data_IF_429467280168
#
_entry.id   IF_429467280168
#
_cell.length_a   1.000
_cell.length_b   1.000
_cell.length_c   1.000
_cell.angle_alpha   90.00
_cell.angle_beta   90.00
_cell.angle_gamma   90.00
#
_symmetry.space_group_name_H-M   'P 1'
#
loop_
_entity.id
_entity.type
_entity.pdbx_description
1 polymer ?
#
# COMPACT_ATOMS: atom_id res chain seq x y z
N UNK A 1 3.33 6.74 -3.66
CA UNK A 1 3.91 5.93 -2.53
C UNK A 1 5.38 5.97 -2.96
N UNK A 2 6.19 5.76 -1.52
CA UNK A 2 7.36 5.82 -1.90
C UNK A 2 8.02 4.34 -1.81
N UNK A 3 9.25 3.91 -2.10
CA UNK A 3 9.55 2.56 -2.55
C UNK A 3 9.29 1.83 -1.19
N UNK A 4 9.85 2.72 -0.05
CA UNK A 4 9.78 2.11 1.32
C UNK A 4 8.28 1.70 1.90
N UNK A 5 7.50 2.76 1.44
CA UNK A 5 5.91 2.29 1.37
C UNK A 5 5.31 1.29 0.68
N UNK A 6 6.01 1.06 -0.45
CA UNK A 6 5.71 -0.10 -1.30
C UNK A 6 6.30 -1.80 -0.53
N UNK A 7 7.31 -1.63 0.04
CA UNK A 7 7.57 -2.59 0.88
C UNK A 7 6.65 -3.25 1.97
N UNK A 8 6.70 -2.16 2.91
CA UNK A 8 5.68 -2.13 3.97
C UNK A 8 4.47 -2.99 3.16
N UNK A 9 3.72 -2.41 2.50
CA UNK A 9 2.86 -2.60 2.09
C UNK A 9 2.83 -4.12 1.65
N UNK A 10 3.89 -4.25 0.45
CA UNK A 10 4.01 -5.98 0.39
C UNK A 10 3.72 -6.64 1.15
N UNK A 11 4.83 -6.24 2.52
CA UNK A 11 4.79 -7.74 3.65
C UNK A 11 3.49 -7.85 4.49
N UNK A 12 2.70 -6.31 4.58
CA UNK A 12 1.29 -6.46 5.07
C UNK A 12 0.07 -7.39 4.24
N UNK A 13 0.41 -6.81 2.90
CA UNK A 13 -0.48 -7.84 2.13
C UNK A 13 0.00 -9.50 1.90
N UNK A 14 1.00 -9.77 2.82
CA UNK A 14 1.77 -11.09 2.44
C UNK A 14 1.81 -11.69 0.95
N UNK A 15 2.31 -10.67 -0.10
CA UNK A 15 2.62 -10.78 -1.31
C UNK A 15 3.54 -11.58 -1.56
N UNK A 16 4.02 -12.10 -2.88
CA UNK A 16 5.24 -13.09 -3.22
C UNK A 16 5.78 -12.60 -4.35
N UNK A 17 7.35 -12.86 -4.95
CA UNK A 17 7.61 -13.00 -5.93
C UNK A 17 6.74 -14.37 -6.88
N UNK A 18 6.52 -14.12 -8.61
CA UNK A 18 6.92 -13.00 -8.63
C UNK A 18 6.04 -11.54 -9.13
N UNK A 19 4.82 -11.53 -8.55
CA UNK A 19 3.80 -10.31 -7.89
C UNK A 19 4.19 -8.74 -7.49
N UNK A 20 5.23 -9.31 -6.52
CA UNK A 20 5.97 -8.02 -6.07
C UNK A 20 6.69 -7.24 -6.88
N UNK A 21 7.60 -7.99 -8.09
CA UNK A 21 8.08 -7.05 -8.97
C UNK A 21 7.53 -6.68 -9.84
N UNK A 22 6.65 -7.43 -10.45
CA UNK A 22 5.24 -7.41 -11.52
C UNK A 22 4.93 -5.73 -11.35
N UNK A 23 4.61 -5.51 -9.64
CA UNK A 23 3.57 -4.32 -9.14
C UNK A 23 4.64 -3.40 -9.52
N UNK A 24 5.88 -3.25 -8.93
CA UNK A 24 6.87 -2.78 -8.81
C UNK A 24 7.14 -1.85 -10.27
N UNK A 25 7.52 -2.90 -11.50
CA UNK A 25 6.94 -2.28 -12.59
C UNK A 25 5.98 -1.00 -13.17
N UNK A 26 4.86 -1.96 -12.61
CA UNK A 26 3.75 -1.14 -12.92
C UNK A 26 3.80 0.67 -12.38
N UNK A 27 4.33 0.46 -11.16
CA UNK A 27 4.19 1.81 -10.00
C UNK A 27 5.50 2.55 -10.14
N UNK A 28 6.02 2.20 -10.88
CA UNK A 28 7.93 3.04 -10.50
C UNK A 28 8.15 3.06 -12.26
N UNK A 29 8.09 1.96 -12.86
CA UNK A 29 8.57 2.28 -14.09
C UNK A 29 7.52 2.22 -15.27
N UNK A 30 6.26 2.70 -14.83
CA UNK A 30 4.87 3.05 -15.80
C UNK A 30 4.86 2.34 -16.74
N UNK A 31 5.40 0.40 -16.24
CA UNK A 31 5.01 -0.46 -17.41
C UNK A 31 2.96 -0.67 -17.39
N UNK A 32 3.04 -0.81 -18.49
CA UNK A 32 1.23 -1.56 -18.56
C UNK A 32 1.43 -3.20 -17.93
N UNK A 33 0.47 -3.28 -17.50
CA UNK A 33 -0.02 -4.77 -16.68
C UNK A 33 0.35 -5.87 -17.42
N UNK A 34 -0.04 -5.38 -18.85
CA UNK A 34 0.53 -7.12 -19.54
C UNK A 34 2.00 -6.94 -19.80
N UNK A 35 2.92 -5.76 -19.94
CA UNK A 35 3.98 -6.16 -20.66
C UNK A 35 4.65 -6.29 -18.64
N UNK A 36 4.38 -5.81 -17.92
CA UNK A 36 4.75 -6.26 -16.66
C UNK A 36 5.05 -7.45 -16.49
N UNK A 37 3.61 -8.07 -16.79
CA UNK A 37 3.26 -9.41 -16.14
C UNK A 37 4.26 -10.31 -17.30
N UNK A 38 4.05 -10.36 -18.40
CA UNK A 38 4.95 -10.94 -19.38
C UNK A 38 6.64 -10.83 -19.19
N UNK A 39 7.32 -9.93 -18.57
CA UNK A 39 8.60 -9.39 -17.76
C UNK A 39 8.95 -10.57 -16.96
N UNK A 40 7.73 -10.80 -15.99
CA UNK A 40 7.92 -11.65 -14.80
C UNK A 40 7.41 -12.90 -14.63
N UNK A 41 6.63 -13.98 -16.23
CA UNK A 41 6.11 -14.58 -15.72
C UNK A 41 4.98 -14.97 -14.93
N UNK A 42 4.00 -14.45 -14.77
CA UNK A 42 2.46 -14.17 -14.33
C UNK A 42 1.59 -14.03 -15.57
N UNK A 43 0.59 -13.56 -14.62
CA UNK A 43 -1.11 -13.25 -15.80
C UNK A 43 -1.24 -11.85 -15.65
N UNK A 44 -1.28 -11.24 -16.70
CA UNK A 44 -1.74 -9.99 -16.44
C UNK A 44 -3.34 -9.60 -15.34
N UNK A 45 -4.18 -10.17 -15.46
CA UNK A 45 -5.38 -9.85 -14.32
C UNK A 45 -4.64 -10.26 -12.93
N UNK A 46 -3.61 -11.09 -13.14
CA UNK A 46 -3.24 -11.13 -11.18
C UNK A 46 -2.02 -9.85 -10.72
N UNK A 47 -1.13 -9.33 -11.86
CA UNK A 47 -0.46 -8.15 -11.89
C UNK A 47 -1.81 -6.94 -11.59
N UNK A 48 -2.81 -6.78 -12.00
CA UNK A 48 -3.80 -5.73 -12.28
C UNK A 48 -4.34 -6.07 -10.73
N UNK A 49 -5.26 -7.13 -10.46
CA UNK A 49 -5.68 -7.18 -9.40
C UNK A 49 -4.88 -7.20 -8.11
N UNK A 50 -3.30 -7.31 -8.31
CA UNK A 50 -2.20 -6.47 -6.95
C UNK A 50 -1.72 -5.48 -7.08
N UNK A 51 -1.86 -4.72 -7.81
CA UNK A 51 -1.63 -3.31 -8.14
C UNK A 51 -2.62 -2.12 -7.13
N UNK A 52 -4.10 -2.86 -7.43
CA UNK A 52 -5.10 -2.14 -7.21
C UNK A 52 -5.45 -2.46 -6.04
N UNK A 53 -4.97 -3.96 -5.04
CA UNK A 53 -5.17 -4.24 -3.51
C UNK A 53 -3.65 -3.26 -3.21
N UNK A 54 -2.37 -2.85 -3.50
CA UNK A 54 -1.50 -2.51 -2.88
C UNK A 54 -2.02 -0.45 -3.04
N UNK A 55 -2.44 -0.14 -4.13
CA UNK A 55 -2.98 0.92 -3.97
C UNK A 55 -3.97 1.24 -3.12
N UNK A 56 -4.78 0.48 -2.97
CA UNK A 56 -6.31 0.29 -1.47
C UNK A 56 -5.67 0.63 -0.72
N UNK A 57 -4.78 0.01 -0.36
CA UNK A 57 -4.19 -0.33 1.41
C UNK A 57 -3.49 0.78 1.59
N UNK A 58 -2.48 1.47 0.28
CA UNK A 58 -1.83 2.15 0.30
C UNK A 58 -2.84 3.94 0.95
N UNK A 59 -3.89 4.29 0.49
CA UNK A 59 -5.33 5.22 0.69
C UNK A 59 -5.63 4.86 1.94
N UNK A 60 -5.68 3.31 2.34
CA UNK A 60 -6.48 3.22 3.89
C UNK A 60 -5.70 4.07 4.64
N UNK A 61 -4.17 3.15 4.72
CA UNK A 61 -3.51 3.79 5.88
C UNK A 61 -3.03 5.28 5.41
N UNK A 62 -3.07 6.10 4.76
CA UNK A 62 -2.76 7.71 4.14
C UNK A 62 -4.11 8.20 5.14
N UNK A 63 -5.53 7.54 4.53
CA UNK A 63 -6.36 7.99 5.52
C UNK A 63 -6.72 7.93 6.61
N UNK A 64 -6.53 6.80 7.35
CA UNK A 64 -6.38 6.56 9.08
C UNK A 64 -5.73 7.48 9.47
N UNK A 65 -4.33 7.65 8.91
CA UNK A 65 -3.49 8.19 9.72
C UNK A 65 -3.61 9.99 9.94
N UNK A 66 -4.03 10.42 8.67
CA UNK A 66 -4.55 11.77 8.64
C UNK A 66 -5.68 11.76 9.61
N UNK A 67 -6.09 11.13 9.53
CA UNK A 67 -8.02 11.16 10.55
C UNK A 67 -7.12 11.39 11.76
N UNK A 68 -6.52 10.58 12.49
CA UNK A 68 -5.64 10.86 13.52
C UNK A 68 -4.90 11.84 13.89
N UNK A 69 -4.37 12.67 13.13
CA UNK A 69 -3.72 13.98 12.79
C UNK A 69 -4.66 15.04 12.93
N UNK A 70 -6.17 14.85 12.64
CA UNK A 70 -7.19 15.51 12.88
C UNK A 70 -7.97 15.77 13.85
N UNK A 71 -7.76 14.32 14.52
CA UNK A 71 -9.11 14.53 16.01
C UNK A 71 -7.81 15.02 17.01
N UNK A 72 -7.61 15.80 17.43
CA UNK A 72 -7.18 16.29 18.54
C UNK A 72 -7.43 14.94 19.96
N UNK A 73 -6.46 14.84 19.76
CA UNK A 73 -6.57 13.49 21.10
C UNK A 73 -7.59 14.57 22.63
N UNK A 74 -8.75 13.84 22.37
CA UNK A 74 -9.30 14.35 23.75
C UNK A 74 -8.91 13.42 24.76
N UNK A 75 -7.74 14.23 25.34
CA UNK A 75 -7.10 13.32 26.64
C UNK A 75 -8.16 14.41 27.80
N UNK A 76 -8.91 13.47 27.86
CA UNK A 76 -9.68 13.82 29.53
C UNK A 76 -8.63 13.83 30.59
N UNK A 77 -7.53 14.74 30.66
CA UNK A 77 -6.82 14.98 31.70
C UNK A 77 -7.94 15.39 33.53
N UNK A 78 -8.29 14.16 33.92
CA UNK A 78 -9.20 14.01 34.61
C UNK A 78 -8.09 14.77 35.80
N UNK A 79 -7.60 16.09 36.01
CA UNK A 79 -7.36 16.27 37.04
C UNK A 79 -7.93 15.51 38.78
N UNK A 80 -7.49 14.89 39.33
CA UNK A 80 -7.62 14.63 40.58
C UNK A 80 -7.78 15.77 41.21
N UNK A 81 -9.27 16.03 42.06
CA UNK A 81 -9.87 16.90 42.80
C UNK A 81 -9.35 16.55 43.94
N UNK A 82 -8.25 17.47 45.28
CA UNK A 82 -7.73 17.55 46.57
C UNK A 82 -8.77 18.36 47.17
#
# INVERSE_FOLDING_TARGET
MTREEFKLIARLLKSKEPVITAVGLVLFDDMANVDAARAVGCTPQAVHRSTKRFLALHKEICITFKNLLHEPLAVDIMTPRW
#
